data_IF_628459824370
#
_entry.id   IF_628459824370
#
_cell.length_a   1.000
_cell.length_b   1.000
_cell.length_c   1.000
_cell.angle_alpha   90.00
_cell.angle_beta   90.00
_cell.angle_gamma   90.00
#
_symmetry.space_group_name_H-M   'P 1'
#
loop_
_entity.id
_entity.type
_entity.pdbx_description
1 polymer ?
#
# COMPACT_ATOMS: atom_id res chain seq x y z
N UNK A 1 -1.57 2.26 -1.44
CA UNK A 1 -1.00 0.83 -2.27
C UNK A 1 0.61 1.71 -2.45
N UNK A 2 1.38 0.30 -1.51
CA UNK A 2 2.93 0.39 -1.02
C UNK A 2 3.51 0.15 -1.68
N UNK A 3 4.46 0.99 -2.11
CA UNK A 3 5.43 0.71 -2.98
C UNK A 3 7.12 0.03 -2.35
N UNK A 4 7.98 -1.12 -3.04
CA UNK A 4 9.03 -0.89 -2.45
C UNK A 4 10.12 -0.02 -3.26
N UNK A 5 10.79 0.59 -1.95
CA UNK A 5 11.92 1.80 -2.31
C UNK A 5 13.17 1.42 -1.91
N UNK A 6 13.95 1.99 -2.92
CA UNK A 6 15.77 1.46 -2.60
C UNK A 6 16.62 3.12 -3.16
N UNK A 7 17.53 2.98 -2.92
CA UNK A 7 18.71 3.91 -3.05
C UNK A 7 20.07 2.51 -3.48
N UNK A 8 20.28 1.60 -3.26
CA UNK A 8 21.06 0.48 -3.37
C UNK A 8 20.62 -0.19 -4.39
N UNK A 9 19.33 -0.82 -4.74
CA UNK A 9 18.77 -1.59 -6.19
C UNK A 9 18.99 -1.06 -7.40
N UNK A 10 19.17 -1.66 -8.19
CA UNK A 10 19.10 -0.66 -9.59
C UNK A 10 17.76 -1.73 -10.70
N UNK A 11 16.85 -2.55 -9.75
CA UNK A 11 15.59 -3.43 -10.24
C UNK A 11 14.45 -2.17 -10.59
N UNK A 12 13.81 -2.70 -11.87
CA UNK A 12 12.72 -1.91 -12.13
C UNK A 12 11.81 -2.49 -11.96
N UNK A 13 11.30 -3.98 -11.60
CA UNK A 13 10.18 -4.74 -11.65
C UNK A 13 10.67 -5.95 -11.00
N UNK A 14 9.72 -6.82 -10.66
CA UNK A 14 9.39 -7.32 -9.74
C UNK A 14 10.85 -8.69 -10.06
N UNK A 15 10.80 -8.92 -11.19
CA UNK A 15 11.70 -10.17 -11.98
C UNK A 15 13.61 -9.67 -11.66
N UNK A 16 13.71 -8.11 -11.53
CA UNK A 16 15.37 -8.12 -11.31
C UNK A 16 15.19 -7.71 -10.13
N UNK A 17 14.21 -7.31 -8.89
CA UNK A 17 14.21 -7.01 -7.63
C UNK A 17 14.64 -8.53 -7.10
N UNK A 18 13.58 -9.42 -7.22
CA UNK A 18 14.00 -10.95 -6.80
C UNK A 18 15.26 -11.37 -6.82
N UNK A 19 15.97 -10.94 -8.39
CA UNK A 19 17.20 -11.63 -8.35
C UNK A 19 18.20 -10.89 -7.78
N UNK A 20 17.93 -9.61 -7.33
CA UNK A 20 19.16 -8.46 -7.01
C UNK A 20 18.94 -8.71 -5.51
N UNK A 21 17.84 -9.12 -4.81
CA UNK A 21 17.87 -9.60 -3.21
C UNK A 21 18.71 -10.94 -2.97
N UNK A 22 19.69 -10.50 -1.58
CA UNK A 22 20.75 -11.84 -1.53
C UNK A 22 20.20 -11.91 0.13
N UNK A 23 19.97 -13.37 0.62
CA UNK A 23 20.10 -13.30 2.13
C UNK A 23 21.01 -12.11 2.73
N UNK A 24 20.09 -11.98 3.86
CA UNK A 24 20.83 -10.87 5.38
C UNK A 24 20.29 -9.11 4.52
N UNK A 25 19.80 -9.67 3.38
CA UNK A 25 19.54 -8.07 2.78
C UNK A 25 18.43 -6.96 3.45
N UNK A 26 18.50 -6.26 4.18
CA UNK A 26 17.23 -5.51 5.05
C UNK A 26 16.16 -4.71 4.30
N UNK A 27 15.26 -5.21 4.50
CA UNK A 27 13.82 -4.27 4.25
C UNK A 27 12.98 -3.89 5.42
N UNK A 28 13.15 -2.68 5.02
CA UNK A 28 12.46 -1.67 6.51
C UNK A 28 10.93 -1.96 6.17
N UNK A 29 10.13 -1.83 7.14
CA UNK A 29 8.35 -2.08 7.03
C UNK A 29 8.06 -1.05 8.37
N UNK A 30 6.93 -0.75 7.73
CA UNK A 30 6.03 -0.27 8.85
C UNK A 30 5.97 -1.26 10.40
N UNK A 31 5.76 -0.75 11.32
CA UNK A 31 5.50 -1.77 12.94
C UNK A 31 4.33 -1.39 13.13
N UNK A 32 3.38 -0.53 12.68
CA UNK A 32 2.06 -0.80 13.48
C UNK A 32 1.34 -1.73 12.46
N UNK A 33 0.48 -2.92 13.24
CA UNK A 33 -0.30 -4.26 13.06
C UNK A 33 -1.08 -4.20 11.44
N UNK A 34 -1.73 -3.03 11.34
CA UNK A 34 -2.63 -2.87 9.60
C UNK A 34 -1.61 -2.80 8.52
N UNK A 35 -0.96 -1.86 9.00
CA UNK A 35 -0.08 -1.34 7.49
C UNK A 35 1.44 -2.83 7.44
N UNK A 36 2.16 -3.01 8.37
CA UNK A 36 2.82 -4.26 8.89
C UNK A 36 2.29 -5.87 8.43
N UNK A 37 0.75 -5.97 8.69
CA UNK A 37 0.13 -7.32 7.83
C UNK A 37 0.27 -6.70 6.26
N UNK A 38 -0.12 -5.59 5.74
CA UNK A 38 -0.52 -5.69 4.55
C UNK A 38 0.95 -5.62 3.71
N UNK A 39 2.16 -5.01 3.93
CA UNK A 39 3.43 -5.15 4.12
C UNK A 39 3.99 -7.00 3.75
N UNK A 40 3.21 -7.93 5.24
CA UNK A 40 4.06 -9.26 4.51
C UNK A 40 2.89 -9.67 3.25
N UNK A 41 1.78 -9.30 3.48
CA UNK A 41 0.74 -10.00 2.45
C UNK A 41 1.67 -9.60 1.43
N UNK A 42 2.19 -8.21 1.19
CA UNK A 42 2.46 -7.68 0.03
C UNK A 42 4.02 -8.11 -0.24
N UNK A 43 4.71 -8.66 0.40
CA UNK A 43 6.41 -9.82 0.25
C UNK A 43 5.84 -11.04 0.26
N UNK A 44 4.95 -11.71 0.36
CA UNK A 44 4.54 -13.43 0.15
C UNK A 44 4.29 -12.93 -1.61
N UNK A 45 3.20 -12.07 -1.75
CA UNK A 45 3.06 -11.83 -3.27
C UNK A 45 4.10 -11.78 -4.22
N UNK A 46 4.88 -11.40 -3.90
CA UNK A 46 6.68 -11.34 -4.89
C UNK A 46 7.36 -12.39 -4.51
N UNK A 47 6.84 -13.57 -3.16
CA UNK A 47 7.24 -14.60 -3.60
C UNK A 47 8.67 -14.76 -2.60
N UNK A 48 8.96 -13.50 -1.95
CA UNK A 48 10.27 -13.19 -0.96
C UNK A 48 10.01 -14.26 0.76
N UNK A 49 9.08 -14.70 1.03
CA UNK A 49 8.45 -15.58 1.63
C UNK A 49 7.25 -16.30 1.68
N UNK A 50 6.92 -17.27 2.67
CA UNK A 50 5.69 -17.89 2.89
C UNK A 50 5.22 -17.20 4.48
N UNK A 51 3.80 -17.00 4.54
CA UNK A 51 2.97 -16.88 5.81
C UNK A 51 2.32 -18.31 5.78
N UNK A 52 1.68 -18.11 7.00
CA UNK A 52 1.21 -19.18 7.41
C UNK A 52 -0.18 -19.64 6.63
N UNK A 53 -0.48 -20.88 5.82
CA UNK A 53 -1.43 -21.05 5.43
C UNK A 53 -3.15 -20.50 6.13
N UNK A 54 -3.78 -20.15 5.23
CA UNK A 54 -5.38 -19.55 5.95
C UNK A 54 -5.28 -18.33 6.75
N UNK A 55 -4.10 -17.27 6.93
CA UNK A 55 -4.27 -16.27 7.75
C UNK A 55 -5.28 -15.27 6.70
N UNK A 56 -5.97 -13.87 7.86
CA UNK A 56 -6.46 -13.25 6.83
C UNK A 56 -5.34 -12.21 6.67
N UNK A 57 -5.77 -11.97 5.37
CA UNK A 57 -4.90 -10.34 4.81
C UNK A 57 -5.27 -9.42 5.69
N UNK A 58 -4.25 -8.44 6.24
CA UNK A 58 -4.64 -7.55 7.60
C UNK A 58 -4.18 -8.33 8.79
N UNK A 59 -4.20 -9.50 9.28
CA UNK A 59 -3.91 -10.04 10.53
C UNK A 59 -2.41 -10.69 10.48
N UNK A 60 -1.89 -10.81 9.75
CA UNK A 60 -0.45 -11.31 9.60
C UNK A 60 0.51 -11.00 10.09
N UNK A 61 1.32 -11.31 11.03
CA UNK A 61 2.52 -11.06 11.64
C UNK A 61 4.05 -11.87 11.34
N UNK A 62 4.70 -11.11 11.85
CA UNK A 62 6.32 -11.47 11.73
C UNK A 62 5.94 -12.92 12.17
N UNK A 63 5.75 -14.00 13.16
CA UNK A 63 5.66 -14.59 13.73
C UNK A 63 5.08 -15.75 12.83
N UNK A 64 4.70 -15.46 12.19
CA UNK A 64 3.66 -15.92 10.63
C UNK A 64 4.32 -16.60 9.61
N UNK A 65 5.74 -16.23 9.21
CA UNK A 65 6.11 -16.21 8.05
C UNK A 65 7.31 -18.05 8.68
N UNK A 66 6.32 -19.03 8.06
CA UNK A 66 6.92 -20.64 7.92
C UNK A 66 8.32 -20.20 7.30
N UNK A 67 8.06 -19.60 6.16
CA UNK A 67 9.08 -20.16 5.15
C UNK A 67 9.99 -18.89 4.25
N UNK A 68 11.41 -18.16 4.58
CA UNK A 68 12.29 -17.27 4.06
C UNK A 68 12.49 -17.74 2.38
N UNK A 69 12.67 -17.84 1.73
CA UNK A 69 12.89 -18.19 0.29
C UNK A 69 14.05 -17.23 -0.07
N UNK A 70 14.14 -16.07 0.11
CA UNK A 70 14.84 -15.38 -0.23
C UNK A 70 15.72 -15.07 1.02
N UNK A 71 15.58 -15.50 2.19
CA UNK A 71 16.47 -14.95 2.93
C UNK A 71 16.62 -13.29 3.49
N UNK A 72 15.48 -12.34 3.25
CA UNK A 72 16.00 -11.36 3.44
C UNK A 72 15.38 -11.34 4.86
N UNK A 73 15.75 -9.88 5.64
CA UNK A 73 15.38 -9.50 7.25
C UNK A 73 14.63 -8.69 6.78
N UNK A 74 13.19 -8.55 7.64
CA UNK A 74 11.97 -8.05 7.97
C UNK A 74 12.29 -7.10 9.09
N UNK A 75 12.69 -5.95 8.89
CA UNK A 75 12.31 -4.89 10.01
C UNK A 75 11.47 -3.90 10.37
N UNK A 76 10.90 -4.24 11.04
CA UNK A 76 9.78 -2.82 11.25
C UNK A 76 9.96 -1.63 12.17
N UNK A 77 10.03 -0.58 11.60
CA UNK A 77 10.43 0.53 12.07
C UNK A 77 9.04 1.48 11.86
N UNK A 78 9.08 2.81 12.74
CA UNK A 78 8.11 3.80 12.15
C UNK A 78 8.01 3.96 10.80
N UNK A 79 6.75 4.25 10.13
CA UNK A 79 6.71 4.44 8.50
C UNK A 79 6.99 5.96 8.08
N UNK A 80 7.12 6.85 8.81
CA UNK A 80 7.98 7.92 8.43
C UNK A 80 9.30 8.32 8.61
N UNK A 81 10.16 7.23 9.21
CA UNK A 81 10.98 7.12 9.06
C UNK A 81 11.82 6.20 8.54
N UNK A 82 11.09 5.38 7.19
CA UNK A 82 11.12 4.49 6.58
C UNK A 82 12.13 5.08 5.07
N UNK A 83 11.83 6.55 4.57
CA UNK A 83 12.80 6.83 3.67
C UNK A 83 14.14 7.39 4.21
N UNK A 84 13.84 7.55 5.12
CA UNK A 84 15.26 8.21 5.75
C UNK A 84 16.11 7.28 6.13
N UNK A 85 15.45 6.11 6.08
CA UNK A 85 16.91 4.77 6.13
C UNK A 85 17.22 4.23 5.24
N UNK A 86 16.99 4.39 4.07
CA UNK A 86 17.06 3.93 2.41
C UNK A 86 18.69 4.19 2.02
N UNK A 87 19.51 5.24 2.76
CA UNK A 87 20.65 4.71 2.26
C UNK A 87 21.30 3.54 3.14
N UNK A 88 20.91 3.00 4.35
CA UNK A 88 21.35 2.44 5.25
C UNK A 88 21.10 1.40 4.98
N UNK A 89 19.76 0.79 4.47
CA UNK A 89 18.74 -0.59 4.41
C UNK A 89 18.88 -0.84 3.04
N UNK A 90 18.90 -2.36 2.81
CA UNK A 90 18.64 -3.04 1.18
C UNK A 90 17.51 -2.16 0.75
N UNK A 91 16.02 -2.19 0.95
CA UNK A 91 14.85 -1.45 0.45
C UNK A 91 13.15 -1.05 1.83
N UNK A 92 13.06 -0.23 1.45
CA UNK A 92 11.75 0.31 2.39
C UNK A 92 10.67 0.08 1.74
N UNK A 93 9.24 -0.55 2.52
CA UNK A 93 8.30 -0.44 1.85
C UNK A 93 7.67 0.71 2.57
N UNK A 94 7.29 1.90 1.53
CA UNK A 94 6.36 3.02 1.80
C UNK A 94 5.57 3.31 1.39
N UNK A 95 4.24 3.32 2.29
CA UNK A 95 3.11 3.94 1.84
C UNK A 95 2.89 5.10 0.54
N UNK A 96 2.01 5.39 -0.68
CA UNK A 96 1.51 5.96 -1.70
C UNK A 96 2.00 7.87 -0.81
N UNK A 97 1.11 7.79 0.61
CA UNK A 97 1.19 9.48 1.48
C UNK A 97 2.81 9.38 1.49
N UNK A 98 3.35 8.67 2.21
CA UNK A 98 4.83 8.88 3.04
C UNK A 98 5.59 8.84 1.43
N UNK A 99 5.53 8.38 0.53
CA UNK A 99 6.31 8.50 -0.27
C UNK A 99 5.99 10.08 -1.34
N UNK A 100 4.87 10.32 -1.30
CA UNK A 100 4.29 11.89 -1.50
C UNK A 100 5.60 12.85 -0.89
N UNK A 101 5.21 12.94 0.66
CA UNK A 101 5.58 13.43 1.48
C UNK A 101 6.79 13.65 1.33
N UNK A 102 8.05 12.29 0.78
CA UNK A 102 9.14 12.34 0.74
C UNK A 102 9.93 12.32 -0.75
N UNK A 103 9.04 12.95 -1.39
CA UNK A 103 8.91 13.32 -2.46
C UNK A 103 9.75 12.49 -3.74
N UNK A 104 9.84 11.21 -3.14
CA UNK A 104 9.95 9.76 -3.68
C UNK A 104 9.05 8.89 -4.56
N UNK A 105 7.69 9.58 -4.53
CA UNK A 105 6.32 8.42 -5.48
C UNK A 105 7.01 7.90 -6.25
N UNK A 106 7.21 8.32 -7.57
CA UNK A 106 8.05 7.86 -9.22
C UNK A 106 8.77 7.34 -8.98
N UNK A 107 9.88 6.77 -8.28
CA UNK A 107 11.07 5.92 -8.00
C UNK A 107 10.90 4.77 -7.26
N UNK A 108 9.65 4.27 -7.19
CA UNK A 108 9.31 2.65 -6.58
C UNK A 108 9.85 1.53 -7.87
N UNK A 109 10.22 0.99 -6.99
CA UNK A 109 10.62 -0.09 -7.72
C UNK A 109 9.54 -1.29 -8.46
N UNK A 110 8.89 -1.90 -7.05
CA UNK A 110 7.54 -2.12 -7.13
C UNK A 110 6.31 -1.70 -6.89
N UNK A 111 5.36 -1.61 -7.08
CA UNK A 111 4.01 -1.34 -6.46
C UNK A 111 3.22 -2.45 -6.44
N UNK A 112 2.70 -2.41 -5.10
CA UNK A 112 1.32 -3.43 -4.28
C UNK A 112 0.15 -3.55 -5.42
N UNK A 113 -0.40 -4.06 -6.07
CA UNK A 113 -1.15 -4.34 -6.23
C UNK A 113 -2.01 -4.20 -5.67
N UNK A 114 -3.09 -3.40 -5.30
CA UNK A 114 -4.41 -3.25 -4.46
C UNK A 114 -5.54 -4.49 -4.96
N UNK A 115 -6.01 -5.39 -4.97
CA UNK A 115 -7.05 -6.26 -5.55
C UNK A 115 -8.16 -5.84 -4.39
N UNK A 116 -9.60 -5.35 -4.82
CA UNK A 116 -9.99 -4.55 -4.78
C UNK A 116 -11.33 -4.15 -3.55
N UNK A 117 -10.90 -4.88 -2.69
CA UNK A 117 -12.15 -5.01 -1.63
C UNK A 117 -11.25 -4.80 -0.59
N UNK A 118 -10.04 -5.33 0.26
CA UNK A 118 -10.09 -5.91 1.53
C UNK A 118 -8.60 -5.02 2.25
N UNK A 119 -8.10 -4.07 1.56
CA UNK A 119 -7.26 -2.99 1.78
C UNK A 119 -7.42 -1.32 1.41
N UNK A 120 -8.93 -1.02 0.70
CA UNK A 120 -9.34 0.38 0.76
C UNK A 120 -9.97 0.95 1.58
N UNK A 121 -9.50 1.98 2.06
CA UNK A 121 -9.69 3.00 2.85
C UNK A 121 -11.47 3.55 2.92
N UNK A 122 -12.00 3.38 3.95
CA UNK A 122 -13.37 3.26 3.50
C UNK A 122 -13.84 4.04 4.63
N UNK A 123 -15.05 5.16 3.95
CA UNK A 123 -15.72 5.94 5.19
C UNK A 123 -16.49 4.93 5.88
N UNK A 124 -16.52 5.24 7.34
CA UNK A 124 -17.64 4.29 8.38
C UNK A 124 -18.17 5.33 9.49
N UNK A 125 -19.47 4.71 9.49
CA UNK A 125 -20.14 5.83 10.30
C UNK A 125 -20.95 4.44 10.87
N UNK A 126 -21.24 5.15 12.58
CA UNK A 126 -22.29 3.83 13.35
C UNK A 126 -23.15 3.77 12.35
N UNK A 127 -23.48 2.35 13.34
CA UNK A 127 -24.87 1.57 12.73
C UNK A 127 -26.53 2.39 13.00
N UNK A 128 -25.93 3.17 14.14
CA UNK A 128 -27.47 4.02 14.09
C UNK A 128 -27.25 5.16 13.79
N UNK A 129 -26.22 5.81 12.82
CA UNK A 129 -26.37 6.68 12.04
C UNK A 129 -26.71 6.57 10.88
N UNK A 130 -27.18 5.12 10.14
CA UNK A 130 -27.35 4.97 9.06
C UNK A 130 -28.44 5.76 8.50
N UNK A 131 -29.69 5.88 8.38
CA UNK A 131 -30.86 6.38 8.64
C UNK A 131 -30.67 7.80 8.60
N UNK A 132 -29.86 8.67 8.96
CA UNK A 132 -29.98 10.38 9.52
C UNK A 132 -29.90 11.04 8.40
N UNK A 133 -30.12 12.04 8.00
CA UNK A 133 -30.12 12.81 6.51
C UNK A 133 -28.57 13.23 6.42
N UNK A 134 -27.65 13.58 7.55
CA UNK A 134 -26.65 13.65 7.11
C UNK A 134 -25.60 12.69 6.73
N UNK A 135 -25.98 11.60 7.11
CA UNK A 135 -25.20 10.35 6.67
C UNK A 135 -25.54 10.15 4.88
N UNK A 136 -26.67 10.59 4.68
CA UNK A 136 -27.41 10.59 3.42
C UNK A 136 -26.67 11.79 2.15
N UNK A 137 -26.41 12.85 3.17
CA UNK A 137 -25.79 14.11 2.38
C UNK A 137 -24.30 14.09 1.89
N UNK A 138 -23.73 13.38 3.44
CA UNK A 138 -22.28 12.59 3.08
C UNK A 138 -21.99 11.57 1.70
N UNK A 139 -23.23 11.19 1.61
CA UNK A 139 -23.02 9.89 0.52
C UNK A 139 -23.02 10.30 -0.81
N UNK A 140 -24.10 11.82 -0.87
CA UNK A 140 -24.55 12.55 -2.03
C UNK A 140 -23.24 13.46 -2.30
N UNK A 141 -22.72 13.84 -1.52
CA UNK A 141 -21.45 14.78 -1.45
C UNK A 141 -20.46 14.02 -2.68
N UNK A 142 -19.78 13.20 -1.54
CA UNK A 142 -18.66 11.93 -1.72
C UNK A 142 -19.16 11.24 -3.13
N UNK A 143 -20.32 11.17 -3.80
CA UNK A 143 -20.25 10.69 -4.86
C UNK A 143 -20.66 11.86 -6.16
N UNK A 144 -20.90 13.15 -5.74
CA UNK A 144 -20.76 14.48 -6.75
C UNK A 144 -20.07 14.51 -8.08
N UNK A 145 -20.84 15.32 -8.50
CA UNK A 145 -19.63 15.82 -9.98
C UNK A 145 -18.33 16.51 -9.27
N UNK A 146 -18.78 17.66 -8.12
CA UNK A 146 -18.04 18.67 -7.58
C UNK A 146 -17.04 17.59 -7.36
N UNK A 147 -16.62 16.62 -6.58
CA UNK A 147 -16.21 15.28 -5.72
C UNK A 147 -15.36 14.88 -6.44
N UNK A 148 -16.09 14.53 -7.90
CA UNK A 148 -14.96 13.71 -9.04
C UNK A 148 -14.21 14.96 -9.70
N UNK A 149 -14.49 16.01 -9.37
CA UNK A 149 -14.18 17.08 -10.23
C UNK A 149 -12.17 18.04 -9.54
N UNK A 150 -12.86 17.53 -8.04
CA UNK A 150 -11.41 17.27 -7.35
C UNK A 150 -10.20 16.49 -7.31
N UNK A 151 -11.07 14.94 -7.29
CA UNK A 151 -10.55 13.81 -7.56
C UNK A 151 -9.69 13.54 -8.65
N UNK A 152 -10.32 14.30 -9.98
CA UNK A 152 -9.53 14.23 -11.27
C UNK A 152 -8.91 14.85 -11.80
N UNK A 153 -8.74 16.52 -10.59
CA UNK A 153 -8.06 17.57 -10.92
C UNK A 153 -6.40 17.36 -10.90
N UNK A 154 -5.88 17.50 -12.24
CA UNK A 154 -4.60 16.93 -12.12
C UNK A 154 -3.48 18.01 -11.18
N UNK A 155 -3.98 18.99 -10.82
CA UNK A 155 -3.04 20.07 -9.62
C UNK A 155 -3.59 19.16 -8.34
N UNK A 156 -4.01 18.12 -8.28
CA UNK A 156 -3.64 17.41 -6.88
C UNK A 156 -3.41 16.17 -6.91
N UNK A 157 -2.77 15.49 -6.23
CA UNK A 157 -2.33 13.96 -6.00
C UNK A 157 -3.59 12.94 -6.18
N UNK A 158 -4.72 13.46 -6.25
CA UNK A 158 -5.57 12.54 -5.65
C UNK A 158 -5.91 11.61 -7.54
N UNK A 159 -6.01 12.13 -7.97
CA UNK A 159 -6.35 11.18 -9.63
C UNK A 159 -4.96 10.34 -9.51
N UNK A 160 -3.95 9.85 -8.74
CA UNK A 160 -2.56 9.07 -9.17
C UNK A 160 -3.08 8.07 -8.25
N UNK A 161 -4.02 8.11 -7.63
CA UNK A 161 -4.57 7.23 -6.58
C UNK A 161 -5.36 6.18 -6.82
N UNK A 162 -5.13 4.71 -6.59
CA UNK A 162 -6.33 3.85 -6.85
C UNK A 162 -8.09 3.95 -6.50
N UNK A 163 -8.94 3.97 -7.49
CA UNK A 163 -10.42 4.55 -7.30
C UNK A 163 -10.72 3.00 -6.75
N UNK A 164 -11.98 3.66 -5.75
CA UNK A 164 -12.48 1.86 -5.37
C UNK A 164 -13.78 1.59 -7.05
N UNK A 165 -14.11 0.80 -6.73
CA UNK A 165 -14.82 0.07 -7.36
C UNK A 165 -16.30 0.65 -8.08
N UNK A 166 -16.95 1.36 -6.64
CA UNK A 166 -18.35 2.40 -7.08
C UNK A 166 -17.75 3.54 -7.65
N UNK A 167 -16.47 3.83 -7.86
CA UNK A 167 -16.15 5.27 -8.06
C UNK A 167 -16.06 4.92 -9.98
N UNK A 168 -15.29 3.63 -10.03
CA UNK A 168 -15.12 3.17 -11.48
C UNK A 168 -16.68 3.22 -11.74
N UNK A 169 -17.34 2.39 -11.34
CA UNK A 169 -18.66 1.84 -12.19
C UNK A 169 -19.69 2.84 -12.32
N UNK A 170 -19.36 4.10 -11.40
CA UNK A 170 -20.53 5.75 -11.47
C UNK A 170 -19.77 6.36 -12.64
N UNK A 171 -18.69 6.61 -12.86
CA UNK A 171 -18.45 7.59 -13.51
C UNK A 171 -17.54 6.87 -14.86
N UNK A 172 -17.28 5.97 -15.10
CA UNK A 172 -16.78 4.92 -16.29
C UNK A 172 -15.21 5.51 -16.61
N UNK A 173 -14.62 5.82 -15.46
CA UNK A 173 -13.02 6.27 -15.08
C UNK A 173 -12.26 4.49 -15.25
N UNK A 174 -11.29 4.91 -15.43
CA UNK A 174 -10.92 3.32 -15.07
C UNK A 174 -9.55 3.62 -13.49
N UNK A 175 -9.53 2.85 -12.69
CA UNK A 175 -8.63 2.98 -12.05
C UNK A 175 -7.71 2.78 -12.23
N UNK A 176 -6.32 3.44 -11.69
CA UNK A 176 -5.15 3.35 -11.54
C UNK A 176 -4.51 1.56 -11.11
N UNK A 177 -3.79 1.09 -11.18
CA UNK A 177 -3.25 -0.03 -10.86
C UNK A 177 -1.62 -0.11 -9.83
#
# INVERSE_FOLDING_TARGET
MDGIYSQKLKAKNKEELVKELKPGDVITVPYDPSNQSRTLCFLEDLGLFKLKPGIIRGEALLADIVENVSGVVVRPIDEGLIPRTLSEVTAGIISGQEAEYAGIFDQAIVREIITPAELQIIYAIKTSNLDTQWAKDFVEAVQSEEFRNVIEDPQYSYHRYVKPAWYVEKWGLPSNQ
#
